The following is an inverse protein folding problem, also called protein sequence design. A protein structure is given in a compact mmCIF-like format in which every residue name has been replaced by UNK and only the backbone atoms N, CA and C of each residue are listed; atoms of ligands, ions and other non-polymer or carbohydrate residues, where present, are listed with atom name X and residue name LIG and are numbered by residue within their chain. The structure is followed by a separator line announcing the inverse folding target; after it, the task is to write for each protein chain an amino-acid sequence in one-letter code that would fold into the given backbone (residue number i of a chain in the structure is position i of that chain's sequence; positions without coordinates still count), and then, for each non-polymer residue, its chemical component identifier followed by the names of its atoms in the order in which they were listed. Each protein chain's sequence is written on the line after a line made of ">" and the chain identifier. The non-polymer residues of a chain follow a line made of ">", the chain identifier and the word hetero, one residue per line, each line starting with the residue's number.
data_IF_106050590395
#
_entry.id   IF_106050590395
#
_cell.length_a   1.000
_cell.length_b   1.000
_cell.length_c   1.000
_cell.angle_alpha   90.00
_cell.angle_beta   90.00
_cell.angle_gamma   90.00
#
_symmetry.space_group_name_H-M   'P 1'
#
loop_
_entity.id
_entity.type
_entity.pdbx_description
1 polymer ?
#
# COMPACT_ATOMS: atom_id res chain seq x y z
N UNK A 1 12.01 -9.89 10.90
CA UNK A 1 11.06 -9.83 10.47
C UNK A 1 12.00 -10.11 8.87
N UNK A 2 11.66 -10.58 7.88
CA UNK A 2 12.04 -10.57 6.21
C UNK A 2 11.66 -9.28 5.85
N UNK A 3 13.04 -8.79 4.79
CA UNK A 3 12.57 -7.50 4.04
C UNK A 3 11.46 -8.14 3.12
N UNK A 4 10.96 -9.14 2.63
CA UNK A 4 9.85 -9.26 1.78
C UNK A 4 8.55 -9.24 3.00
N UNK A 5 8.98 -9.28 4.13
CA UNK A 5 7.26 -9.05 4.70
C UNK A 5 7.62 -7.61 4.93
N UNK A 6 8.38 -6.85 5.53
CA UNK A 6 8.60 -5.91 5.03
C UNK A 6 7.81 -4.58 4.14
N UNK A 7 8.01 -5.28 3.09
CA UNK A 7 7.81 -4.48 1.50
C UNK A 7 6.37 -4.62 1.44
N UNK A 8 6.21 -6.30 1.70
CA UNK A 8 4.28 -6.75 0.81
C UNK A 8 3.05 -6.47 2.31
N UNK A 9 3.73 -6.78 3.44
CA UNK A 9 2.43 -6.84 4.35
C UNK A 9 1.53 -5.66 4.37
N UNK A 10 0.68 -5.73 4.13
CA UNK A 10 -0.10 -4.16 4.40
C UNK A 10 -0.07 -3.78 5.98
N UNK A 11 -0.42 -2.43 5.96
CA UNK A 11 -0.46 -2.07 7.61
C UNK A 11 -1.88 -1.57 7.91
N UNK A 12 -2.69 -1.99 8.89
CA UNK A 12 -3.68 -1.91 9.41
C UNK A 12 -3.90 -1.05 10.11
N UNK A 13 -5.21 -0.39 9.23
CA UNK A 13 -5.49 1.50 10.34
C UNK A 13 -6.33 0.83 11.82
N UNK A 14 -6.44 1.95 12.12
CA UNK A 14 -7.25 2.06 13.44
C UNK A 14 -8.52 1.22 13.20
N UNK A 15 -9.12 2.03 11.94
CA UNK A 15 -10.72 1.02 11.77
C UNK A 15 -10.33 0.02 10.82
N UNK A 16 -9.66 -0.63 11.14
CA UNK A 16 -9.18 -2.18 11.00
C UNK A 16 -9.28 -2.37 9.05
N UNK A 17 -8.92 -0.81 8.61
CA UNK A 17 -8.61 -1.02 6.90
C UNK A 17 -7.02 -1.68 6.58
N UNK A 18 -7.07 -1.93 5.36
CA UNK A 18 -5.79 -2.46 5.12
C UNK A 18 -5.00 -1.36 4.18
N UNK A 19 -4.31 -0.36 4.41
CA UNK A 19 -3.64 1.06 4.10
C UNK A 19 -2.39 -0.24 2.93
N UNK A 20 -2.27 0.73 2.07
CA UNK A 20 -1.32 -0.28 0.76
C UNK A 20 0.29 -0.17 1.32
N UNK A 21 0.58 -1.13 1.17
CA UNK A 21 2.22 -1.76 1.19
C UNK A 21 2.72 -0.95 0.66
N UNK A 22 3.70 -0.91 1.80
CA UNK A 22 5.52 -0.39 1.39
C UNK A 22 5.73 -0.60 -0.30
N UNK A 23 5.52 -1.45 -0.32
CA UNK A 23 5.54 -2.10 -2.12
C UNK A 23 5.15 -1.20 -2.70
N UNK A 24 3.84 -1.03 -2.42
CA UNK A 24 2.69 -0.42 -3.63
C UNK A 24 2.96 1.33 -3.42
N UNK A 25 3.83 1.82 -2.24
CA UNK A 25 3.77 3.09 -2.15
C UNK A 25 5.53 3.21 -2.98
N UNK A 26 6.79 2.57 -2.51
CA UNK A 26 7.24 2.53 -3.71
C UNK A 26 7.03 2.50 -5.19
N UNK A 27 6.43 1.50 -5.34
CA UNK A 27 5.73 1.40 -6.81
C UNK A 27 4.97 2.81 -6.88
N UNK A 28 4.22 3.21 -6.64
CA UNK A 28 3.78 4.75 -6.76
C UNK A 28 4.44 5.42 -7.73
N UNK A 29 5.76 6.08 -6.79
CA UNK A 29 6.84 6.39 -7.20
C UNK A 29 7.46 6.16 -8.41
N UNK A 30 7.90 4.92 -8.35
CA UNK A 30 8.29 4.76 -9.68
C UNK A 30 7.72 4.37 -11.06
N UNK A 31 6.32 4.25 -11.25
CA UNK A 31 5.77 3.98 -11.70
C UNK A 31 5.29 5.53 -12.55
N UNK A 32 4.94 6.43 -11.45
CA UNK A 32 4.98 7.93 -12.07
C UNK A 32 5.98 8.47 -12.32
N UNK A 33 7.40 8.31 -12.13
CA UNK A 33 8.72 8.92 -12.81
C UNK A 33 8.88 8.01 -13.78
N UNK A 34 8.32 7.00 -14.26
CA UNK A 34 8.94 5.70 -15.43
C UNK A 34 7.86 6.13 -16.73
N UNK A 35 6.20 6.94 -16.22
CA UNK A 35 5.20 6.97 -17.04
C UNK A 35 5.66 8.39 -17.32
N UNK A 36 6.35 9.67 -16.31
CA UNK A 36 6.36 10.85 -16.60
C UNK A 36 7.41 10.83 -17.71
N UNK A 37 8.38 10.25 -17.64
CA UNK A 37 9.55 10.29 -18.55
C UNK A 37 9.39 9.18 -19.87
N UNK A 38 9.13 8.55 -20.10
CA UNK A 38 8.02 7.69 -21.15
C UNK A 38 7.18 8.46 -21.82
N UNK A 39 6.06 9.06 -21.35
CA UNK A 39 5.04 10.15 -21.77
C UNK A 39 5.61 10.91 -22.84
N UNK A 40 6.97 11.52 -22.33
CA UNK A 40 7.37 12.82 -22.50
C UNK A 40 8.27 12.66 -24.16
N UNK A 41 8.74 11.70 -24.28
CA UNK A 41 9.32 11.16 -25.18
C UNK A 41 9.00 10.87 -26.33
N UNK A 42 7.40 10.18 -26.00
CA UNK A 42 6.33 10.38 -26.88
C UNK A 42 5.77 11.27 -27.35
N UNK A 43 5.83 12.62 -26.60
CA UNK A 43 5.28 14.03 -27.22
C UNK A 43 5.46 14.53 -27.83
N UNK A 44 6.73 14.21 -28.02
CA UNK A 44 7.74 15.18 -29.08
C UNK A 44 7.88 16.78 -29.10
N UNK A 45 7.33 16.95 -27.32
CA UNK A 45 7.30 17.95 -26.99
C UNK A 45 6.07 19.11 -26.79
N UNK A 46 5.07 18.33 -27.41
CA UNK A 46 3.63 18.83 -27.03
C UNK A 46 3.11 18.39 -25.64
N UNK A 47 2.94 19.50 -25.09
CA UNK A 47 2.10 19.22 -23.31
C UNK A 47 0.73 18.68 -23.68
N UNK A 48 0.15 19.04 -24.86
CA UNK A 48 -1.16 18.46 -24.21
C UNK A 48 -1.29 16.83 -24.78
N UNK A 49 -0.52 16.68 -25.81
CA UNK A 49 -0.29 15.09 -25.70
C UNK A 49 0.22 14.08 -25.10
N UNK A 50 1.73 14.74 -24.00
CA UNK A 50 1.76 14.47 -22.96
C UNK A 50 1.23 14.53 -21.85
N UNK A 51 0.05 15.11 -21.35
CA UNK A 51 -0.63 15.13 -20.39
C UNK A 51 -2.00 13.78 -20.86
N UNK A 52 -2.31 13.82 -21.87
CA UNK A 52 -3.34 12.99 -22.29
C UNK A 52 -2.28 11.49 -22.46
N UNK A 53 -0.86 11.23 -22.64
CA UNK A 53 -0.39 9.86 -22.70
C UNK A 53 0.26 10.00 -21.25
N UNK A 54 0.52 10.35 -20.55
CA UNK A 54 0.94 10.33 -18.82
C UNK A 54 -0.53 9.90 -18.43
N UNK A 55 -1.55 10.54 -18.58
CA UNK A 55 -2.97 9.65 -17.74
C UNK A 55 -3.47 8.74 -18.49
N UNK A 56 -3.08 8.10 -19.58
CA UNK A 56 -3.47 7.11 -19.90
C UNK A 56 -2.33 5.52 -19.87
N UNK A 57 -1.29 6.22 -19.51
CA UNK A 57 -0.13 4.93 -19.25
C UNK A 57 0.05 5.27 -17.91
N UNK A 58 -0.24 5.98 -17.07
CA UNK A 58 -0.35 5.73 -15.52
C UNK A 58 -1.05 5.26 -15.05
N UNK A 59 -2.56 5.52 -15.62
CA UNK A 59 -3.67 4.79 -15.19
C UNK A 59 -3.70 3.23 -15.41
N UNK A 60 -3.14 2.53 -16.22
CA UNK A 60 -2.69 1.73 -16.60
C UNK A 60 -1.88 0.58 -16.13
N UNK A 61 -0.83 1.55 -15.76
CA UNK A 61 0.59 0.81 -15.31
C UNK A 61 0.21 1.27 -13.48
N UNK A 62 -0.31 1.68 -13.29
CA UNK A 62 -0.50 1.68 -11.66
C UNK A 62 -1.68 0.52 -11.01
N UNK A 63 -2.83 0.80 -12.27
CA UNK A 63 -4.37 -0.52 -12.04
C UNK A 63 -3.21 -1.81 -11.85
N UNK A 64 -2.67 -1.78 -13.01
CA UNK A 64 -2.12 -3.50 -13.04
C UNK A 64 -0.83 -3.78 -12.32
N UNK A 65 -0.20 -3.00 -11.33
CA UNK A 65 0.93 -2.74 -10.42
C UNK A 65 0.45 -3.13 -9.06
N UNK A 66 -0.73 -2.53 -8.94
CA UNK A 66 -1.28 -2.61 -7.37
C UNK A 66 -1.81 -4.08 -7.49
N UNK A 67 -2.71 -4.43 -8.73
CA UNK A 67 -3.46 -5.54 -8.86
C UNK A 67 -2.48 -6.71 -8.54
N UNK A 68 -1.44 -6.69 -8.82
CA UNK A 68 0.25 -7.59 -8.90
C UNK A 68 0.38 -7.62 -7.35
N UNK A 69 0.60 -6.53 -7.16
CA UNK A 69 1.04 -6.28 -5.41
C UNK A 69 -0.09 -6.71 -4.84
N UNK A 70 -1.32 -6.70 -4.60
CA UNK A 70 -2.10 -7.12 -3.79
C UNK A 70 -2.32 -8.64 -3.72
N UNK A 71 -2.02 -9.07 -5.07
CA UNK A 71 -2.10 -10.67 -4.82
C UNK A 71 -0.40 -11.33 -4.21
N UNK A 72 0.17 -10.93 -4.42
CA UNK A 72 1.15 -10.95 -3.24
C UNK A 72 0.97 -10.89 -1.74
N UNK A 73 0.66 -9.76 -1.57
CA UNK A 73 0.50 -9.15 -0.40
C UNK A 73 -0.69 -10.22 -0.05
N UNK A 74 -1.19 -10.60 -0.18
CA UNK A 74 -2.24 -12.13 0.57
C UNK A 74 -1.63 -12.82 1.24
N UNK A 75 -0.62 -13.24 1.19
CA UNK A 75 -0.20 -14.13 1.75
C UNK A 75 1.03 -13.44 3.19
N UNK A 76 0.71 -12.35 2.95
CA UNK A 76 1.04 -11.58 4.65
C UNK A 76 0.51 -11.00 5.59
N UNK A 77 0.95 -11.38 6.99
CA UNK A 77 -0.13 -11.25 8.37
C UNK A 77 0.24 -9.37 8.57
N UNK A 78 -1.36 -9.03 8.21
CA UNK A 78 -1.10 -7.41 7.92
C UNK A 78 -0.45 -6.69 9.75
N UNK A 79 0.32 -5.77 9.50
CA UNK A 79 1.32 -5.31 10.21
C UNK A 79 0.38 -4.18 11.00
N UNK A 80 0.44 -3.73 12.29
CA UNK A 80 -0.25 -2.57 13.17
C UNK A 80 0.92 -1.57 13.23
N UNK A 81 0.83 -0.39 13.31
CA UNK A 81 1.90 0.98 13.05
C UNK A 81 2.28 0.87 14.59
N UNK A 82 1.71 0.26 15.88
CA UNK A 82 2.73 0.46 16.55
C UNK A 82 1.91 -0.41 17.73
N UNK A 83 3.23 -0.88 18.45
CA UNK A 83 2.29 -1.97 19.71
C UNK A 83 1.77 -1.73 20.64
N UNK A 84 1.40 -0.50 20.99
CA UNK A 84 0.34 0.18 21.98
C UNK A 84 -0.80 0.08 21.16
N UNK A 85 -1.09 0.43 19.78
CA UNK A 85 -2.37 -0.49 19.22
C UNK A 85 -2.90 -1.82 19.08
N UNK A 86 -1.78 -2.84 19.55
CA UNK A 86 -1.91 -4.45 19.54
C UNK A 86 -2.29 -4.44 20.47
N UNK A 87 -1.46 -3.77 22.09
CA UNK A 87 -2.00 -3.68 23.39
C UNK A 87 -3.37 -3.05 23.54
N UNK A 88 -4.06 -2.17 22.75
CA UNK A 88 -5.24 -1.61 23.02
C UNK A 88 -6.00 -2.77 22.59
N UNK A 89 -5.82 -3.21 21.22
CA UNK A 89 -6.97 -4.30 21.17
C UNK A 89 -7.14 -5.51 21.62
N UNK A 90 -6.20 -5.75 22.25
CA UNK A 90 -5.72 -6.95 22.74
C UNK A 90 -6.90 -6.81 24.51
N UNK A 91 -6.67 -5.71 24.96
CA UNK A 91 -7.26 -5.20 25.67
C UNK A 91 -8.62 -4.78 26.07
N UNK A 92 -9.46 -4.71 24.94
CA UNK A 92 -10.51 -4.59 24.50
C UNK A 92 -11.37 -6.19 24.69
N UNK A 93 -10.32 -7.06 24.05
CA UNK A 93 -10.97 -8.68 23.62
C UNK A 93 -10.30 -9.61 24.95
N UNK A 94 -10.16 -8.79 26.35
CA UNK A 94 -10.49 -9.69 27.13
C UNK A 94 -11.91 -9.24 27.95
N UNK A 95 -12.13 -10.46 28.28
CA UNK A 95 -13.55 -10.14 28.91
C UNK A 95 -13.75 -9.61 30.30
N UNK A 96 -14.37 -8.09 30.58
CA UNK A 96 -14.43 -7.50 31.54
C UNK A 96 -14.51 -8.29 33.17
N UNK A 97 -15.15 -9.21 32.95
CA UNK A 97 -15.49 -10.54 33.55
C UNK A 97 -13.85 -10.84 34.61
N UNK A 98 -13.24 -11.10 33.60
CA UNK A 98 -11.76 -11.67 34.19
C UNK A 98 -11.05 -10.80 35.19
N UNK A 99 -11.31 -9.51 35.21
CA UNK A 99 -10.88 -8.92 36.26
C UNK A 99 -11.10 -8.73 37.59
N UNK A 100 -12.75 -9.67 38.21
CA UNK A 100 -13.01 -9.93 39.40
C UNK A 100 -12.24 -11.09 39.64
N UNK A 101 -11.19 -10.38 40.57
CA UNK A 101 -10.59 -11.56 41.09
C UNK A 101 -11.50 -11.77 42.79
N UNK A 102 -11.50 -13.11 43.57
CA UNK A 102 -11.83 -13.54 44.18
C UNK A 102 -12.46 -12.60 45.54
#
# INVERSE_FOLDING_TARGET
>A
MSLMEYLFAPRKDHRGWSTPSEAARIFFILGMIFSGWWSWQLSGGNIVVFLCLLMLISTFLLSLGWWIISLVSIGFEPRVLTESVKLADKSKKLPLHSFRKP
#
